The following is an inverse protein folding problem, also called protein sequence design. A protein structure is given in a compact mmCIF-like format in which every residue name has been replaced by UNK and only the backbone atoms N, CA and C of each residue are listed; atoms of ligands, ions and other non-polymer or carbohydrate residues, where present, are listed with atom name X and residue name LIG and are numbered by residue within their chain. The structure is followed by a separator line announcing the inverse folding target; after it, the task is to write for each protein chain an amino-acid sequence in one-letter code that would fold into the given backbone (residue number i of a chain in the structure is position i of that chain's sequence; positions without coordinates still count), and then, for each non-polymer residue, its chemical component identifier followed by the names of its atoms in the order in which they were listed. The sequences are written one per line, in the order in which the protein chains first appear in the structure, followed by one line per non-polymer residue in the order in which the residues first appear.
data_IF_603622450708
#
_entry.id   IF_603622450708
#
_cell.length_a   1.000
_cell.length_b   1.000
_cell.length_c   1.000
_cell.angle_alpha   90.00
_cell.angle_beta   90.00
_cell.angle_gamma   90.00
#
_symmetry.space_group_name_H-M   'P 1'
#
loop_
_entity.id
_entity.type
_entity.pdbx_description
1 polymer ?
#
# COMPACT_ATOMS: atom_id res chain seq x y z
N UNK A 1 -38.39 20.78 -59.84
CA UNK A 1 -36.91 21.46 -59.86
C UNK A 1 -36.44 19.99 -59.88
N UNK A 2 -35.57 19.57 -61.09
CA UNK A 2 -34.76 18.56 -61.34
C UNK A 2 -33.21 18.84 -60.80
N UNK A 3 -32.53 18.27 -60.26
CA UNK A 3 -31.53 18.26 -59.54
C UNK A 3 -30.59 18.46 -61.11
N UNK A 4 -29.47 18.88 -60.73
CA UNK A 4 -28.63 19.45 -61.52
C UNK A 4 -27.86 18.10 -62.11
N UNK A 5 -27.66 18.06 -63.60
CA UNK A 5 -27.13 16.86 -63.88
C UNK A 5 -25.26 16.11 -63.27
N UNK A 6 -24.71 17.47 -62.77
CA UNK A 6 -23.61 16.93 -62.53
C UNK A 6 -23.81 16.36 -61.07
N UNK A 7 -24.89 16.49 -60.47
CA UNK A 7 -24.66 15.83 -59.31
C UNK A 7 -24.85 14.30 -59.68
N UNK A 8 -25.20 13.83 -60.74
CA UNK A 8 -25.93 12.37 -60.93
C UNK A 8 -24.06 11.50 -61.87
N UNK A 9 -23.83 12.72 -62.23
CA UNK A 9 -22.04 12.19 -62.59
C UNK A 9 -21.27 11.99 -61.35
N UNK A 10 -21.54 12.85 -60.28
CA UNK A 10 -20.80 12.76 -58.76
C UNK A 10 -20.98 11.53 -58.46
N UNK A 11 -22.29 11.18 -58.22
CA UNK A 11 -22.77 9.94 -57.64
C UNK A 11 -22.23 8.92 -58.74
N UNK A 12 -22.53 8.79 -59.62
CA UNK A 12 -21.35 7.55 -60.81
C UNK A 12 -19.85 7.45 -60.13
N UNK A 13 -19.81 8.43 -60.35
CA UNK A 13 -18.25 8.57 -60.03
C UNK A 13 -18.26 7.88 -58.62
N UNK A 14 -19.02 8.79 -57.83
CA UNK A 14 -18.63 7.97 -56.08
C UNK A 14 -19.02 6.63 -55.90
N UNK A 15 -20.08 5.69 -56.71
CA UNK A 15 -20.20 4.13 -56.94
C UNK A 15 -18.90 3.19 -57.62
N UNK A 16 -18.95 4.14 -58.77
CA UNK A 16 -17.86 3.32 -59.47
C UNK A 16 -16.38 3.52 -58.63
N UNK A 17 -15.98 4.11 -57.71
CA UNK A 17 -14.74 4.29 -57.44
C UNK A 17 -14.80 3.94 -55.83
N UNK A 18 -15.96 3.73 -55.04
CA UNK A 18 -15.94 3.59 -53.59
C UNK A 18 -15.14 2.52 -53.57
N UNK A 19 -15.80 1.24 -54.20
CA UNK A 19 -14.66 0.06 -54.28
C UNK A 19 -13.30 -0.02 -53.80
N UNK A 20 -12.68 0.33 -54.88
CA UNK A 20 -11.06 0.84 -55.07
C UNK A 20 -10.63 1.62 -54.10
N UNK A 21 -10.91 2.92 -53.86
CA UNK A 21 -10.81 4.14 -52.41
C UNK A 21 -11.20 3.24 -51.60
N UNK A 22 -12.04 2.40 -50.82
CA UNK A 22 -12.42 1.44 -49.52
C UNK A 22 -11.02 0.45 -49.24
N UNK A 23 -11.22 0.04 -50.55
CA UNK A 23 -9.96 -0.79 -50.56
C UNK A 23 -8.64 -0.41 -50.85
N UNK A 24 -8.14 0.78 -51.25
CA UNK A 24 -6.27 1.37 -50.75
C UNK A 24 -6.80 1.85 -49.63
N UNK A 25 -7.75 2.66 -49.21
CA UNK A 25 -7.82 3.18 -47.64
C UNK A 25 -7.38 2.35 -46.34
N UNK A 26 -8.02 1.33 -46.52
CA UNK A 26 -7.81 0.02 -46.06
C UNK A 26 -6.46 -1.01 -46.37
N UNK A 27 -6.02 -0.89 -47.38
CA UNK A 27 -4.65 -1.34 -47.69
C UNK A 27 -3.47 -0.41 -46.61
N UNK A 28 -3.77 1.29 -46.76
CA UNK A 28 -3.14 2.22 -46.19
C UNK A 28 -3.14 2.01 -45.09
N UNK A 29 -4.01 1.53 -44.50
CA UNK A 29 -4.58 1.91 -43.04
C UNK A 29 -3.60 0.39 -42.33
N UNK A 30 -3.91 -0.70 -43.06
CA UNK A 30 -2.65 -1.81 -43.12
C UNK A 30 -1.44 -1.71 -43.09
N UNK A 31 -1.25 -1.11 -44.37
CA UNK A 31 0.48 -0.77 -43.88
C UNK A 31 0.89 0.49 -42.79
N UNK A 32 -0.26 1.29 -42.43
CA UNK A 32 0.24 1.92 -41.34
C UNK A 32 0.57 1.58 -40.12
N UNK A 33 -0.44 0.67 -39.99
CA UNK A 33 -0.65 -0.16 -38.83
C UNK A 33 0.60 -1.14 -39.27
N UNK A 34 0.59 -1.81 -39.87
CA UNK A 34 2.21 -2.88 -39.69
C UNK A 34 3.36 -2.00 -39.62
N UNK A 35 3.39 -0.31 -39.98
CA UNK A 35 4.80 0.21 -40.14
C UNK A 35 4.72 0.42 -38.67
N UNK A 36 4.07 1.12 -38.21
CA UNK A 36 3.48 1.32 -36.89
C UNK A 36 4.41 0.46 -35.83
N UNK A 37 3.92 -0.86 -35.85
CA UNK A 37 4.10 -1.91 -35.29
C UNK A 37 5.37 -2.38 -35.53
N UNK A 38 6.19 -2.47 -36.48
CA UNK A 38 7.64 -2.62 -36.98
C UNK A 38 8.49 -1.51 -36.27
N UNK A 39 7.83 -0.21 -36.12
CA UNK A 39 8.59 0.79 -35.93
C UNK A 39 8.87 0.58 -34.00
N UNK A 40 7.34 0.03 -33.49
CA UNK A 40 7.70 -0.06 -31.90
C UNK A 40 8.48 -1.39 -31.78
N UNK A 41 8.69 -2.80 -32.68
CA UNK A 41 9.53 -3.29 -32.41
C UNK A 41 11.18 -3.10 -32.38
N UNK A 42 11.19 -1.69 -32.86
CA UNK A 42 12.96 -1.47 -33.58
C UNK A 42 13.15 -1.17 -32.48
N UNK A 43 12.98 0.04 -31.58
CA UNK A 43 13.27 0.67 -30.23
C UNK A 43 13.39 -0.24 -29.15
N UNK A 44 14.35 -0.32 -28.12
CA UNK A 44 14.37 -1.44 -27.24
C UNK A 44 13.67 -1.03 -26.48
N UNK A 45 13.25 -2.40 -25.27
CA UNK A 45 12.23 -2.91 -24.31
C UNK A 45 11.49 -3.68 -25.04
N UNK A 46 12.01 -4.67 -25.63
CA UNK A 46 10.88 -5.90 -26.36
C UNK A 46 9.67 -6.09 -25.19
N UNK A 47 10.08 -6.46 -23.86
CA UNK A 47 8.42 -7.02 -23.08
C UNK A 47 7.58 -6.29 -22.83
N UNK A 48 8.18 -4.83 -22.06
CA UNK A 48 6.92 -4.04 -21.92
C UNK A 48 5.91 -3.77 -23.30
N UNK A 49 6.40 -3.87 -24.68
CA UNK A 49 5.93 -3.60 -25.56
C UNK A 49 5.49 -4.73 -26.26
N UNK A 50 5.93 -6.26 -26.03
CA UNK A 50 4.54 -7.11 -26.21
C UNK A 50 3.68 -7.28 -25.62
N UNK A 51 3.90 -6.76 -24.19
CA UNK A 51 2.53 -6.56 -23.22
C UNK A 51 1.39 -5.80 -23.78
N UNK A 52 2.17 -4.34 -24.04
CA UNK A 52 1.29 -3.41 -24.76
C UNK A 52 0.25 -3.93 -26.53
N UNK A 53 1.58 -4.51 -26.70
CA UNK A 53 0.93 -4.79 -28.26
C UNK A 53 -0.37 -6.20 -28.26
N UNK A 54 -0.16 -7.07 -27.10
CA UNK A 54 -1.15 -8.03 -26.46
C UNK A 54 -2.17 -7.57 -25.86
N UNK A 55 -2.26 -6.04 -25.43
CA UNK A 55 -3.87 -5.43 -24.56
C UNK A 55 -4.16 -5.23 -26.14
N UNK A 56 -3.43 -4.21 -26.95
CA UNK A 56 -4.16 -3.38 -28.58
C UNK A 56 -4.61 -4.93 -28.89
N UNK A 57 -4.67 -5.82 -29.35
CA UNK A 57 -4.66 -6.79 -29.82
C UNK A 57 -6.04 -7.38 -29.36
N UNK A 58 -5.88 -7.62 -27.98
CA UNK A 58 -7.29 -8.14 -26.91
C UNK A 58 -8.45 -7.12 -27.22
N UNK A 59 -7.71 -6.57 -26.97
CA UNK A 59 -8.94 -4.80 -27.52
C UNK A 59 -9.41 -4.77 -28.37
N UNK A 60 -8.86 -5.04 -29.61
CA UNK A 60 -9.35 -5.11 -30.73
C UNK A 60 -10.45 -5.81 -31.35
N UNK A 61 -9.72 -7.49 -30.85
CA UNK A 61 -10.83 -8.37 -31.17
C UNK A 61 -12.19 -8.59 -29.59
N UNK A 62 -12.25 -7.54 -29.13
CA UNK A 62 -13.30 -7.49 -28.05
C UNK A 62 -14.05 -6.23 -28.71
N UNK A 63 -13.45 -5.29 -29.24
CA UNK A 63 -13.93 -4.59 -30.63
C UNK A 63 -14.99 -5.22 -31.20
N UNK A 64 -13.81 -6.08 -32.35
CA UNK A 64 -15.24 -7.04 -32.90
C UNK A 64 -16.52 -7.47 -32.71
N UNK A 65 -16.05 -8.20 -31.51
CA UNK A 65 -17.36 -8.79 -30.59
C UNK A 65 -18.40 -7.61 -30.70
N UNK A 66 -18.28 -6.03 -30.22
CA UNK A 66 -19.35 -5.49 -29.91
C UNK A 66 -19.91 -4.96 -31.00
N UNK A 67 -18.72 -5.17 -32.49
CA UNK A 67 -19.19 -4.41 -33.58
C UNK A 67 -20.25 -5.17 -33.94
N UNK A 68 -19.75 -6.47 -33.97
CA UNK A 68 -21.11 -7.57 -34.66
C UNK A 68 -22.85 -7.31 -33.62
N UNK A 69 -22.24 -7.18 -32.01
CA UNK A 69 -23.46 -7.30 -31.72
C UNK A 69 -24.44 -6.14 -31.94
N UNK A 70 -23.57 -4.53 -32.13
CA UNK A 70 -24.02 -3.33 -32.29
C UNK A 70 -24.84 -4.01 -33.79
N UNK A 71 -24.19 -3.78 -34.78
CA UNK A 71 -24.54 -4.25 -35.92
C UNK A 71 -25.69 -5.05 -36.53
N UNK A 72 -25.44 -6.30 -35.52
CA UNK A 72 -26.65 -6.94 -36.07
C UNK A 72 -27.68 -7.16 -35.23
N UNK A 73 -27.50 -7.57 -34.16
CA UNK A 73 -28.74 -8.17 -32.43
C UNK A 73 -29.23 -6.53 -32.37
N UNK A 74 -28.57 -4.88 -32.42
CA UNK A 74 -29.09 -3.80 -32.38
C UNK A 74 -29.40 -2.84 -33.10
N UNK A 75 -29.16 -3.49 -34.38
CA UNK A 75 -29.37 -2.86 -35.58
C UNK A 75 -28.80 -1.43 -36.06
N UNK A 76 -27.76 -0.96 -35.51
CA UNK A 76 -27.04 0.17 -34.95
C UNK A 76 -26.45 0.34 -36.57
N UNK A 77 -26.48 1.83 -36.85
CA UNK A 77 -25.62 2.24 -37.66
C UNK A 77 -24.14 2.28 -37.47
N UNK A 78 -23.76 1.49 -38.86
CA UNK A 78 -22.15 1.25 -38.75
C UNK A 78 -21.16 2.77 -37.70
N UNK A 79 -21.70 3.67 -38.75
CA UNK A 79 -20.85 4.61 -38.08
C UNK A 79 -21.25 5.22 -36.12
N UNK A 80 -22.41 4.59 -36.21
CA UNK A 80 -22.63 4.54 -34.51
C UNK A 80 -21.80 3.39 -33.80
N UNK A 81 -21.97 2.47 -34.36
CA UNK A 81 -21.20 1.41 -33.73
C UNK A 81 -19.69 1.67 -33.36
N UNK A 82 -19.15 2.26 -34.36
CA UNK A 82 -17.82 2.09 -34.33
C UNK A 82 -17.64 3.48 -33.49
N UNK A 83 -18.42 4.51 -33.20
CA UNK A 83 -18.61 5.44 -31.86
C UNK A 83 -18.85 5.07 -30.83
N UNK A 84 -18.92 4.04 -30.01
CA UNK A 84 -19.68 3.17 -29.14
C UNK A 84 -18.85 2.33 -28.54
N UNK A 85 -18.06 1.22 -29.66
CA UNK A 85 -16.65 0.56 -28.70
C UNK A 85 -15.51 0.92 -28.77
N UNK A 86 -15.66 2.05 -30.17
CA UNK A 86 -14.40 3.03 -29.85
C UNK A 86 -14.04 3.77 -28.57
N UNK A 87 -15.27 4.51 -28.18
CA UNK A 87 -15.67 5.52 -26.68
C UNK A 87 -15.13 4.28 -25.80
N UNK A 88 -15.57 3.41 -25.50
CA UNK A 88 -15.25 1.86 -24.93
C UNK A 88 -13.70 1.66 -24.29
N UNK A 89 -13.23 1.14 -25.63
CA UNK A 89 -11.92 1.09 -25.86
C UNK A 89 -10.96 2.27 -25.29
N UNK A 90 -11.35 3.99 -25.70
CA UNK A 90 -10.60 4.56 -25.38
C UNK A 90 -10.63 5.12 -24.21
N UNK A 91 -11.52 4.42 -23.50
CA UNK A 91 -11.60 4.77 -21.89
C UNK A 91 -10.78 4.07 -21.39
N UNK A 92 -11.06 2.73 -21.41
CA UNK A 92 -10.17 1.52 -21.32
C UNK A 92 -8.64 2.07 -21.37
N UNK A 93 -8.17 2.13 -22.03
CA UNK A 93 -6.72 3.19 -22.77
C UNK A 93 -6.55 3.93 -21.79
N UNK A 94 -7.34 5.46 -21.76
CA UNK A 94 -6.85 6.24 -21.00
C UNK A 94 -7.01 5.96 -19.39
N UNK A 95 -7.49 5.11 -19.16
CA UNK A 95 -7.85 5.02 -17.31
C UNK A 95 -6.34 3.68 -17.10
N UNK A 96 -5.87 3.18 -18.02
CA UNK A 96 -4.47 2.51 -17.37
C UNK A 96 -3.42 2.72 -17.92
N UNK A 97 -3.35 4.03 -18.72
CA UNK A 97 -2.83 4.59 -19.15
C UNK A 97 -2.39 5.26 -18.05
N UNK A 98 -3.21 6.18 -17.49
CA UNK A 98 -3.64 7.12 -15.87
C UNK A 98 -3.16 5.89 -14.82
N UNK A 99 -3.40 5.20 -14.66
CA UNK A 99 -2.98 4.03 -14.21
C UNK A 99 -1.30 3.99 -13.78
N UNK A 100 -0.66 3.98 -14.62
CA UNK A 100 0.59 3.84 -15.21
C UNK A 100 1.33 5.09 -15.29
N UNK A 101 0.78 6.05 -15.18
CA UNK A 101 0.99 7.53 -14.59
C UNK A 101 0.83 8.06 -13.25
N UNK A 102 0.40 7.52 -12.57
CA UNK A 102 0.04 7.94 -10.97
C UNK A 102 1.13 6.54 -10.43
N UNK A 103 1.80 5.49 -10.76
CA UNK A 103 2.04 4.47 -10.24
C UNK A 103 3.83 5.09 -10.47
N UNK A 104 3.92 6.07 -11.52
CA UNK A 104 5.19 6.76 -11.77
C UNK A 104 5.64 7.93 -10.91
N UNK A 105 4.47 8.28 -9.87
CA UNK A 105 4.65 9.34 -9.42
C UNK A 105 5.05 9.13 -7.91
N UNK A 106 5.94 9.77 -7.32
CA UNK A 106 6.06 10.08 -5.75
C UNK A 106 5.37 10.96 -5.32
N UNK A 107 4.77 10.14 -4.16
CA UNK A 107 4.39 8.99 -3.03
C UNK A 107 3.44 8.37 -4.23
N UNK A 108 3.40 7.35 -4.71
CA UNK A 108 2.28 6.35 -5.44
C UNK A 108 1.23 6.62 -5.70
N UNK A 109 0.34 7.13 -6.40
CA UNK A 109 -1.08 7.71 -6.41
C UNK A 109 -1.86 5.96 -6.43
N UNK A 110 -2.98 5.87 -5.99
CA UNK A 110 -3.72 5.22 -5.92
C UNK A 110 -3.99 4.53 -7.21
N UNK A 111 -3.43 3.51 -7.97
CA UNK A 111 -3.75 2.79 -9.06
C UNK A 111 -4.84 1.64 -9.00
N UNK A 112 -5.38 1.37 -8.20
CA UNK A 112 -6.21 0.31 -7.89
C UNK A 112 -7.66 1.01 -8.26
N UNK A 113 -8.03 2.18 -8.24
CA UNK A 113 -9.19 2.77 -8.08
C UNK A 113 -9.29 2.32 -9.80
N UNK A 114 -8.32 2.64 -10.49
CA UNK A 114 -8.49 2.92 -12.40
C UNK A 114 -8.29 1.73 -13.04
N UNK A 115 -7.09 0.53 -12.08
CA UNK A 115 -7.51 -0.80 -12.45
C UNK A 115 -8.33 -1.64 -11.89
N UNK A 116 -9.49 -1.17 -10.87
CA UNK A 116 -10.67 -2.12 -10.69
C UNK A 116 -11.53 -1.34 -12.22
N UNK A 117 -11.64 0.09 -12.28
CA UNK A 117 -12.41 0.14 -13.47
C UNK A 117 -12.20 -0.28 -14.75
N UNK A 118 -10.65 -0.60 -15.34
CA UNK A 118 -10.33 -1.49 -16.23
C UNK A 118 -10.78 -2.64 -16.26
N UNK A 119 -10.95 -3.66 -14.95
CA UNK A 119 -11.64 -4.95 -14.97
C UNK A 119 -12.94 -5.18 -15.13
N UNK A 120 -13.37 -3.73 -14.73
CA UNK A 120 -15.16 -3.33 -14.69
C UNK A 120 -15.25 -3.75 -16.39
N UNK A 121 -14.81 -2.82 -17.12
CA UNK A 121 -14.79 -2.30 -18.20
C UNK A 121 -14.60 -4.05 -18.93
N UNK A 122 -12.86 -4.48 -18.97
CA UNK A 122 -13.07 -5.85 -19.44
C UNK A 122 -14.46 -6.99 -19.18
N UNK A 123 -14.57 -6.82 -18.04
CA UNK A 123 -15.67 -7.72 -17.94
C UNK A 123 -17.03 -7.68 -18.76
N UNK A 124 -17.15 -6.21 -18.73
CA UNK A 124 -18.41 -5.79 -18.75
C UNK A 124 -18.11 -6.03 -20.75
N UNK A 125 -16.98 -5.58 -21.62
CA UNK A 125 -16.87 -5.74 -23.05
C UNK A 125 -16.83 -7.83 -23.41
N UNK A 126 -16.41 -8.01 -22.19
CA UNK A 126 -15.88 -9.66 -22.42
C UNK A 126 -17.77 -10.22 -22.44
N UNK A 127 -18.79 -9.70 -21.85
CA UNK A 127 -19.90 -10.16 -21.70
C UNK A 127 -20.62 -9.96 -23.20
N UNK A 128 -20.64 -8.16 -23.21
CA UNK A 128 -21.50 -7.80 -24.53
C UNK A 128 -21.13 -8.58 -25.45
N UNK A 129 -19.56 -8.71 -25.89
CA UNK A 129 -18.79 -9.57 -27.34
C UNK A 129 -19.16 -11.12 -27.22
N UNK A 130 -19.37 -11.79 -26.27
CA UNK A 130 -19.73 -12.82 -25.77
C UNK A 130 -21.15 -13.23 -26.76
N UNK A 131 -21.94 -12.44 -26.68
CA UNK A 131 -23.34 -12.58 -26.93
C UNK A 131 -23.57 -12.50 -28.31
N UNK A 132 -22.31 -11.93 -29.31
CA UNK A 132 -22.22 -12.42 -30.87
C UNK A 132 -22.13 -13.76 -30.78
N UNK A 133 -21.40 -14.75 -30.33
CA UNK A 133 -20.86 -16.18 -30.81
C UNK A 133 -21.80 -16.88 -31.58
N UNK A 134 -21.30 -17.66 -32.39
CA UNK A 134 -22.29 -18.87 -33.00
C UNK A 134 -21.68 -20.05 -32.29
N UNK A 135 -20.77 -20.28 -31.48
CA UNK A 135 -20.01 -21.50 -30.35
C UNK A 135 -19.55 -21.29 -29.54
N UNK A 136 -19.86 -22.10 -28.56
CA UNK A 136 -19.42 -22.10 -26.91
C UNK A 136 -17.63 -21.85 -27.21
N UNK A 137 -16.56 -22.32 -28.09
CA UNK A 137 -15.52 -21.98 -27.71
C UNK A 137 -15.18 -20.30 -27.96
N UNK A 138 -16.17 -20.13 -29.25
CA UNK A 138 -15.86 -18.57 -29.39
C UNK A 138 -16.34 -17.37 -28.50
N UNK A 139 -17.54 -18.13 -27.80
CA UNK A 139 -18.39 -17.38 -26.38
C UNK A 139 -17.02 -17.43 -25.62
N UNK A 140 -16.58 -18.10 -25.08
CA UNK A 140 -15.59 -18.05 -24.10
C UNK A 140 -14.34 -17.77 -24.50
N UNK A 141 -13.90 -17.63 -25.81
CA UNK A 141 -12.45 -16.70 -25.98
C UNK A 141 -12.98 -15.32 -25.98
N UNK A 142 -14.11 -15.08 -26.74
CA UNK A 142 -14.82 -13.31 -26.32
C UNK A 142 -14.94 -12.88 -25.11
N UNK A 143 -15.53 -13.93 -24.49
CA UNK A 143 -15.19 -13.54 -22.68
C UNK A 143 -14.34 -13.29 -22.04
N UNK A 144 -13.02 -14.26 -21.92
CA UNK A 144 -12.09 -14.01 -21.15
C UNK A 144 -11.06 -13.33 -22.16
N UNK A 145 -11.00 -13.14 -23.51
CA UNK A 145 -10.08 -11.89 -24.01
C UNK A 145 -9.71 -10.59 -23.38
N UNK A 146 -10.75 -9.98 -23.26
CA UNK A 146 -10.43 -8.10 -22.53
C UNK A 146 -9.91 -8.59 -20.95
N UNK A 147 -10.28 -9.72 -20.34
CA UNK A 147 -9.99 -9.89 -18.85
C UNK A 147 -8.58 -10.54 -18.99
N UNK A 148 -8.07 -11.01 -20.17
CA UNK A 148 -6.55 -11.23 -20.55
C UNK A 148 -5.97 -10.41 -20.31
N UNK A 149 -6.58 -9.52 -21.30
CA UNK A 149 -5.77 -7.93 -21.82
C UNK A 149 -5.55 -7.05 -20.77
N UNK A 150 -6.65 -7.27 -19.41
CA UNK A 150 -6.33 -6.36 -18.21
C UNK A 150 -5.45 -7.11 -17.32
N UNK A 151 -5.32 -8.44 -17.69
CA UNK A 151 -4.33 -8.50 -16.74
C UNK A 151 -2.97 -8.91 -17.48
N UNK A 152 -2.95 -8.87 -18.21
CA UNK A 152 -1.41 -8.56 -19.13
C UNK A 152 -0.80 -7.44 -18.88
N UNK A 153 -1.89 -6.11 -19.03
CA UNK A 153 -1.70 -4.38 -17.88
C UNK A 153 -1.14 -4.67 -16.84
N UNK A 154 -1.93 -5.46 -15.72
CA UNK A 154 -1.89 -5.14 -14.49
C UNK A 154 -0.42 -6.10 -14.38
N UNK A 155 -0.32 -7.11 -14.67
CA UNK A 155 1.33 -8.15 -14.72
C UNK A 155 2.31 -7.01 -14.57
N UNK A 156 2.17 -6.07 -16.03
CA UNK A 156 3.15 -4.97 -16.29
C UNK A 156 3.54 -4.19 -15.35
N UNK A 157 2.44 -3.51 -14.95
CA UNK A 157 2.27 -2.31 -13.91
C UNK A 157 2.56 -3.01 -12.74
N UNK A 158 2.46 -3.92 -11.94
CA UNK A 158 2.94 -4.69 -10.65
C UNK A 158 4.55 -5.26 -11.01
N UNK A 159 4.82 -5.68 -12.23
CA UNK A 159 5.90 -6.52 -11.88
C UNK A 159 7.51 -5.08 -11.63
N UNK A 160 7.33 -4.03 -11.96
CA UNK A 160 7.96 -2.79 -11.52
C UNK A 160 8.10 -2.72 -10.05
N UNK A 161 7.21 -2.75 -8.99
CA UNK A 161 7.29 -3.04 -8.23
C UNK A 161 8.55 -3.13 -7.40
N UNK A 162 9.06 -2.66 -6.46
CA UNK A 162 10.05 -3.11 -5.44
C UNK A 162 9.92 -4.02 -4.64
N UNK A 163 10.32 -5.62 -4.65
CA UNK A 163 10.04 -6.54 -3.61
C UNK A 163 10.88 -5.92 -2.23
N UNK A 164 9.12 -5.49 -1.49
CA UNK A 164 9.10 -5.24 -0.17
C UNK A 164 8.01 -4.39 -0.10
N UNK A 165 7.44 -3.58 -0.67
CA UNK A 165 5.91 -2.03 -0.68
C UNK A 165 4.86 -3.71 -0.64
N UNK A 166 4.80 -4.80 0.66
CA UNK A 166 3.80 -5.18 0.44
C UNK A 166 2.68 -4.23 0.51
N UNK A 167 1.88 -4.83 -0.26
CA UNK A 167 0.03 -4.06 -0.78
C UNK A 167 -0.72 -4.18 0.26
N UNK A 168 -1.27 -3.71 1.24
CA UNK A 168 -2.31 -3.78 1.87
C UNK A 168 -3.55 -3.70 1.13
N UNK A 169 -3.59 -5.32 0.85
CA UNK A 169 -4.52 -5.42 0.22
C UNK A 169 -6.27 -5.47 0.72
N UNK A 170 -6.75 -4.45 0.19
CA UNK A 170 -8.37 -4.28 0.61
C UNK A 170 -9.51 -5.10 0.05
N UNK A 171 -8.50 -6.37 -0.08
CA UNK A 171 -9.82 -7.11 -1.01
C UNK A 171 -10.23 -8.41 -0.08
N UNK A 172 -11.26 -8.71 0.43
CA UNK A 172 -11.81 -9.49 1.19
C UNK A 172 -11.57 -10.95 0.47
N UNK A 173 -11.74 -10.79 -0.65
CA UNK A 173 -11.51 -12.02 -1.77
C UNK A 173 -10.07 -11.90 -2.56
N UNK A 174 -8.69 -12.43 -1.89
CA UNK A 174 -8.07 -12.03 -2.71
C UNK A 174 -7.57 -13.81 -3.86
N UNK A 175 -7.30 -13.47 -4.90
CA UNK A 175 -7.13 -14.78 -5.27
C UNK A 175 -6.06 -15.94 -4.74
N UNK A 176 -5.48 -15.42 -3.93
CA UNK A 176 -4.34 -16.02 -2.69
C UNK A 176 -5.33 -16.00 -1.48
N UNK A 177 -6.23 -15.55 -1.09
CA UNK A 177 -6.92 -15.98 -0.10
C UNK A 177 -7.88 -17.36 -0.59
N UNK A 178 -8.48 -17.57 -1.98
CA UNK A 178 -9.37 -18.26 -2.10
C UNK A 178 -8.09 -19.67 -2.46
N UNK A 179 -7.11 -19.17 -2.82
CA UNK A 179 -5.88 -20.46 -3.52
C UNK A 179 -5.54 -20.64 -1.78
N UNK A 180 -5.54 -20.19 -0.64
CA UNK A 180 -5.16 -20.36 0.58
C UNK A 180 -6.37 -21.35 1.42
N UNK A 181 -7.89 -21.05 1.11
CA UNK A 181 -8.90 -21.54 1.55
C UNK A 181 -9.41 -22.77 0.17
N UNK A 182 -8.56 -23.09 -0.82
CA UNK A 182 -8.56 -24.41 -1.59
C UNK A 182 -7.45 -25.19 -1.35
N UNK A 183 -6.30 -24.48 0.16
CA UNK A 183 -5.37 -25.40 0.23
C UNK A 183 -4.24 -25.39 -1.28
N UNK A 184 -4.40 -24.53 -2.31
CA UNK A 184 -3.55 -24.53 -3.96
C UNK A 184 -2.32 -23.95 -3.67
N UNK A 185 -2.39 -22.89 -2.07
CA UNK A 185 -0.95 -21.71 -1.90
C UNK A 185 -0.91 -21.86 -0.37
N UNK A 186 0.70 -22.12 -0.39
CA UNK A 186 1.10 -21.70 1.12
C UNK A 186 1.48 -20.10 1.59
N UNK A 187 0.39 -19.53 2.37
CA UNK A 187 0.80 -18.27 2.74
C UNK A 187 1.97 -18.15 3.27
N UNK A 188 2.42 -17.13 2.37
CA UNK A 188 4.57 -16.54 2.83
C UNK A 188 4.68 -16.38 3.93
N UNK A 189 5.93 -15.90 4.33
CA UNK A 189 6.61 -15.83 5.54
C UNK A 189 5.91 -14.70 6.50
N UNK A 190 5.05 -14.05 6.66
CA UNK A 190 4.33 -13.90 7.70
C UNK A 190 4.21 -15.15 8.21
N UNK A 191 4.49 -14.89 9.45
CA UNK A 191 4.71 -16.26 10.91
C UNK A 191 3.39 -17.13 10.63
N UNK A 192 3.24 -18.02 9.68
CA UNK A 192 2.17 -19.06 9.66
C UNK A 192 1.42 -19.50 11.21
N UNK A 193 2.30 -19.67 11.31
CA UNK A 193 2.38 -20.55 13.13
C UNK A 193 1.33 -19.45 13.86
N UNK A 194 1.74 -17.68 14.06
CA UNK A 194 1.19 -16.85 14.52
C UNK A 194 -0.33 -17.10 14.08
N UNK A 195 -0.61 -16.40 13.08
CA UNK A 195 -2.13 -16.61 12.53
C UNK A 195 -2.75 -17.75 12.73
N UNK A 196 -2.17 -18.96 12.51
CA UNK A 196 -3.10 -20.37 12.80
C UNK A 196 -3.39 -19.99 14.41
N UNK A 197 -2.11 -19.48 15.29
CA UNK A 197 -2.51 -19.70 16.88
C UNK A 197 -4.06 -18.68 17.16
N UNK A 198 -3.26 -16.91 16.09
CA UNK A 198 -4.70 -16.31 16.67
C UNK A 198 -6.32 -17.01 16.14
N UNK A 199 -6.34 -17.69 14.78
CA UNK A 199 -7.74 -18.25 14.58
C UNK A 199 -7.88 -18.97 15.31
N UNK A 200 -7.34 -20.10 15.79
CA UNK A 200 -7.65 -20.90 17.25
C UNK A 200 -8.17 -20.20 18.47
N UNK A 201 -6.90 -19.31 19.03
CA UNK A 201 -8.06 -18.63 19.71
C UNK A 201 -9.00 -18.11 19.59
N UNK A 202 -9.57 -17.45 18.39
CA UNK A 202 -10.77 -16.85 17.78
C UNK A 202 -11.67 -17.96 18.12
N UNK A 203 -11.64 -19.45 16.93
CA UNK A 203 -12.18 -19.85 16.84
C UNK A 203 -13.18 -20.52 18.81
N UNK A 204 -12.08 -20.78 20.16
CA UNK A 204 -12.30 -21.13 21.22
C UNK A 204 -13.12 -19.52 21.54
N UNK A 205 -12.69 -18.94 21.69
CA UNK A 205 -13.61 -17.47 22.04
C UNK A 205 -14.94 -17.30 21.59
N UNK A 206 -15.11 -17.45 20.42
CA UNK A 206 -16.50 -17.17 19.85
C UNK A 206 -17.08 -18.33 20.09
N UNK A 207 -16.69 -19.76 19.77
CA UNK A 207 -17.62 -21.01 20.82
C UNK A 207 -17.47 -20.78 22.28
N UNK A 208 -16.56 -20.22 23.12
CA UNK A 208 -17.35 -20.52 24.24
C UNK A 208 -18.01 -19.42 24.92
N UNK A 209 -18.21 -17.91 23.89
CA UNK A 209 -18.79 -16.97 24.13
C UNK A 209 -20.54 -17.23 23.82
N UNK A 210 -20.30 -17.83 22.19
CA UNK A 210 -21.75 -18.48 22.39
C UNK A 210 -22.01 -19.68 23.04
N UNK A 211 -21.44 -20.45 24.02
CA UNK A 211 -21.77 -21.81 24.87
C UNK A 211 -22.91 -20.76 26.16
N UNK A 212 -21.99 -19.89 26.45
CA UNK A 212 -22.58 -19.51 27.49
C UNK A 212 -24.08 -18.21 27.35
N UNK A 213 -23.63 -17.69 26.24
CA UNK A 213 -24.90 -16.25 25.74
C UNK A 213 -25.90 -17.27 25.00
N UNK A 214 -25.46 -17.99 23.77
CA UNK A 214 -26.51 -18.75 22.84
C UNK A 214 -27.16 -19.90 23.20
N UNK A 215 -28.38 -20.15 22.16
CA UNK A 215 -29.48 -20.95 22.76
C UNK A 215 -29.20 -22.41 23.23
N UNK A 216 -29.46 -22.24 24.24
CA UNK A 216 -29.56 -23.90 25.11
C UNK A 216 -29.71 -25.39 24.34
N UNK A 217 -30.24 -25.30 23.04
CA UNK A 217 -30.57 -26.20 22.37
C UNK A 217 -29.30 -27.09 21.59
N UNK A 218 -28.34 -25.65 21.25
CA UNK A 218 -27.16 -25.97 20.53
C UNK A 218 -25.97 -26.35 21.39
N UNK A 219 -26.17 -26.22 23.34
CA UNK A 219 -25.14 -26.04 24.25
C UNK A 219 -24.23 -27.79 24.03
N UNK A 220 -24.75 -28.62 24.17
CA UNK A 220 -24.16 -30.14 23.94
C UNK A 220 -23.49 -30.45 22.37
N UNK A 221 -23.63 -29.36 21.34
CA UNK A 221 -23.07 -29.37 20.36
C UNK A 221 -21.50 -28.42 20.43
N UNK A 222 -22.01 -27.09 21.01
CA UNK A 222 -20.80 -26.16 21.13
C UNK A 222 -19.79 -26.65 22.18
N UNK A 223 -20.35 -27.54 23.29
CA UNK A 223 -19.30 -27.93 24.16
C UNK A 223 -18.82 -29.32 23.56
N UNK A 224 -19.24 -30.05 22.78
CA UNK A 224 -17.91 -30.98 22.02
C UNK A 224 -17.00 -30.15 20.81
N UNK A 225 -17.64 -29.76 20.27
CA UNK A 225 -16.90 -28.34 19.86
C UNK A 225 -15.90 -27.54 20.20
N UNK A 226 -16.05 -26.96 21.52
CA UNK A 226 -14.94 -26.65 22.46
C UNK A 226 -14.34 -27.37 23.28
N UNK A 227 -14.21 -29.00 23.23
CA UNK A 227 -13.41 -30.04 23.51
C UNK A 227 -12.69 -30.19 22.46
N UNK A 228 -13.40 -30.52 21.63
CA UNK A 228 -12.25 -30.78 20.39
C UNK A 228 -11.34 -29.61 19.77
N UNK A 229 -11.69 -27.96 19.98
CA UNK A 229 -10.86 -27.16 19.84
C UNK A 229 -9.63 -26.95 21.15
N UNK A 230 -10.02 -27.51 22.10
CA UNK A 230 -9.28 -27.21 23.29
C UNK A 230 -8.33 -28.66 23.41
N UNK A 231 -8.52 -30.01 23.04
CA UNK A 231 -7.75 -30.80 22.70
C UNK A 231 -6.10 -30.16 21.78
N UNK A 232 -6.53 -29.48 20.33
CA UNK A 232 -5.70 -29.00 19.58
C UNK A 232 -5.01 -27.82 19.59
N UNK A 233 -5.45 -27.42 21.30
CA UNK A 233 -4.76 -25.73 21.45
C UNK A 233 -3.70 -25.95 22.75
N UNK A 234 -2.78 -25.16 22.91
CA UNK A 234 -1.56 -25.36 23.88
C UNK A 234 -2.40 -24.62 24.88
N UNK A 235 -1.87 -24.94 26.20
CA UNK A 235 -2.21 -23.93 27.27
C UNK A 235 -2.39 -22.53 27.23
N UNK A 236 -1.53 -21.83 26.91
CA UNK A 236 -1.19 -20.48 26.57
C UNK A 236 -2.19 -19.79 25.53
N UNK A 237 -2.77 -20.55 24.21
CA UNK A 237 -3.98 -20.40 23.56
C UNK A 237 -5.30 -20.32 24.41
N UNK A 238 -5.46 -21.51 25.09
CA UNK A 238 -6.47 -21.30 26.12
C UNK A 238 -6.46 -20.35 26.89
N UNK A 239 -5.54 -19.56 27.60
CA UNK A 239 -5.51 -18.61 28.81
C UNK A 239 -5.64 -17.26 27.94
N UNK A 240 -5.55 -16.76 26.62
CA UNK A 240 -5.32 -15.81 26.28
C UNK A 240 -6.97 -16.24 25.56
N UNK A 241 -7.52 -16.98 25.15
CA UNK A 241 -9.26 -17.40 25.11
C UNK A 241 -9.84 -16.81 26.18
N UNK A 242 -9.37 -17.50 27.51
CA UNK A 242 -9.80 -16.78 28.49
C UNK A 242 -10.50 -15.52 29.00
N UNK A 243 -8.76 -14.91 28.74
CA UNK A 243 -8.63 -13.29 29.18
C UNK A 243 -9.64 -12.90 27.77
N UNK A 244 -9.44 -12.26 26.91
CA UNK A 244 -10.64 -12.48 25.42
C UNK A 244 -12.37 -12.57 26.26
N UNK A 245 -12.75 -13.79 26.56
CA UNK A 245 -13.80 -13.59 27.14
C UNK A 245 -14.06 -13.28 28.42
N UNK A 246 -13.59 -13.09 29.41
CA UNK A 246 -13.34 -12.47 30.50
C UNK A 246 -13.75 -10.76 30.46
N UNK A 247 -12.85 -10.22 29.20
CA UNK A 247 -12.99 -8.98 28.67
C UNK A 247 -14.58 -8.48 28.19
N UNK A 248 -15.36 -9.44 27.44
CA UNK A 248 -16.40 -9.49 26.75
C UNK A 248 -17.40 -8.97 27.62
N UNK A 249 -17.54 -10.33 28.75
CA UNK A 249 -18.21 -10.41 29.96
C UNK A 249 -18.03 -9.03 30.65
N UNK A 250 -16.92 -8.27 31.20
CA UNK A 250 -16.55 -7.28 31.67
C UNK A 250 -17.61 -6.01 30.63
N UNK A 251 -16.61 -6.26 29.41
CA UNK A 251 -17.86 -4.75 28.64
C UNK A 251 -18.85 -5.13 28.26
N UNK A 252 -19.68 -6.07 28.47
CA UNK A 252 -21.15 -6.26 28.23
C UNK A 252 -22.00 -5.96 29.58
N UNK A 253 -21.32 -6.36 30.81
CA UNK A 253 -21.62 -5.83 32.15
C UNK A 253 -21.62 -4.30 31.91
N UNK A 254 -20.83 -3.27 31.50
CA UNK A 254 -20.51 -2.16 31.69
C UNK A 254 -21.29 -1.11 30.40
N UNK A 255 -21.89 -2.18 29.31
CA UNK A 255 -23.11 -1.55 28.70
C UNK A 255 -24.06 -1.78 28.45
N UNK A 256 -24.50 -2.65 29.68
CA UNK A 256 -26.04 -2.92 30.48
C UNK A 256 -26.87 -1.92 30.47
N UNK A 257 -27.50 -1.42 30.15
CA UNK A 257 -28.56 -0.01 30.08
C UNK A 257 -29.75 -0.46 31.05
N UNK A 258 -29.59 -1.72 31.89
CA UNK A 258 -30.20 -1.53 33.55
C UNK A 258 -29.14 -1.24 34.64
N UNK A 259 -27.90 -1.09 34.20
CA UNK A 259 -26.66 -0.36 34.90
C UNK A 259 -26.78 1.02 34.69
N UNK A 260 -27.30 1.42 36.03
CA UNK A 260 -27.35 2.89 35.93
C UNK A 260 -26.00 3.42 35.41
N UNK A 261 -25.33 4.18 34.53
CA UNK A 261 -24.40 4.78 34.52
C UNK A 261 -23.86 5.39 36.10
N UNK A 262 -22.45 4.23 36.23
CA UNK A 262 -21.89 4.64 37.69
C UNK A 262 -21.67 6.31 37.75
N UNK A 263 -22.66 5.89 39.25
CA UNK A 263 -23.07 7.78 39.63
C UNK A 263 -21.25 8.21 39.21
N UNK A 264 -21.68 9.42 38.79
CA UNK A 264 -20.76 10.09 38.52
C UNK A 264 -19.35 10.10 39.86
N UNK A 265 -18.41 9.82 39.96
CA UNK A 265 -17.57 9.08 41.04
C UNK A 265 -17.89 10.39 42.33
N UNK A 266 -18.06 10.11 43.82
CA UNK A 266 -18.47 10.76 44.30
C UNK A 266 -17.06 11.80 44.82
N UNK A 267 -17.27 12.72 44.94
CA UNK A 267 -16.45 13.77 45.54
C UNK A 267 -14.99 13.15 46.51
N UNK A 268 -15.33 12.77 47.16
CA UNK A 268 -14.96 11.54 47.67
C UNK A 268 -13.58 10.75 47.08
N UNK A 269 -14.30 10.09 46.12
CA UNK A 269 -13.95 9.30 45.27
C UNK A 269 -12.70 9.57 44.20
N UNK A 270 -13.19 11.00 43.98
CA UNK A 270 -12.68 12.44 43.29
C UNK A 270 -11.43 12.39 44.07
N UNK A 271 -11.76 12.91 45.27
CA UNK A 271 -10.20 13.52 46.13
C UNK A 271 -9.18 12.05 46.26
N UNK A 272 -10.05 11.08 46.63
CA UNK A 272 -9.11 9.63 46.05
C UNK A 272 -8.32 9.48 45.10
N UNK A 273 -8.68 9.64 44.02
CA UNK A 273 -8.07 9.35 42.53
C UNK A 273 -7.12 10.61 42.49
N UNK A 274 -7.49 12.24 42.26
CA UNK A 274 -6.30 13.11 42.68
C UNK A 274 -5.42 12.81 43.59
N UNK A 275 -5.40 12.29 44.80
CA UNK A 275 -4.33 12.45 46.09
C UNK A 275 -3.17 10.87 45.18
N UNK A 276 -3.98 9.80 44.53
CA UNK A 276 -3.09 8.73 44.10
C UNK A 276 -2.32 9.39 42.89
N UNK A 277 -2.94 10.02 42.16
CA UNK A 277 -2.29 10.44 41.06
C UNK A 277 -1.31 11.38 41.77
N UNK A 278 -1.76 12.40 42.71
CA UNK A 278 -0.30 13.03 43.22
C UNK A 278 0.45 12.56 44.02
N UNK A 279 0.54 11.11 44.97
CA UNK A 279 1.42 9.92 45.07
C UNK A 279 2.33 9.38 44.04
N UNK A 280 1.39 9.07 42.86
CA UNK A 280 2.47 8.39 41.56
C UNK A 280 3.10 9.38 41.19
N UNK A 281 2.83 10.57 41.34
CA UNK A 281 3.23 12.04 40.03
C UNK A 281 4.78 12.01 41.20
N UNK A 282 4.56 12.08 42.63
CA UNK A 282 5.56 12.24 44.05
C UNK A 282 6.46 11.22 43.43
N UNK A 283 6.01 9.75 43.60
CA UNK A 283 7.00 8.29 43.66
C UNK A 283 7.82 8.37 42.40
N UNK A 284 7.12 8.79 40.69
CA UNK A 284 7.70 8.68 39.83
C UNK A 284 8.89 10.07 39.77
N UNK A 285 9.01 11.13 39.78
CA UNK A 285 9.33 12.47 40.25
C UNK A 285 11.13 11.85 40.84
N UNK A 286 10.57 10.83 43.05
CA UNK A 286 11.79 10.69 43.40
C UNK A 286 12.59 9.76 42.64
N UNK A 287 11.66 8.09 41.83
CA UNK A 287 12.50 8.21 41.21
C UNK A 287 13.69 8.26 39.83
N UNK A 288 12.81 9.44 39.31
CA UNK A 288 13.80 10.33 38.28
C UNK A 288 15.07 10.58 38.89
N UNK A 289 14.64 11.61 40.22
CA UNK A 289 15.78 12.17 40.87
C UNK A 289 16.71 11.00 41.70
N UNK A 290 16.51 9.68 41.67
CA UNK A 290 17.68 8.94 42.09
C UNK A 290 18.12 7.96 41.49
N UNK A 291 17.55 7.79 40.45
CA UNK A 291 18.24 7.86 39.07
C UNK A 291 19.16 8.33 38.43
N UNK A 292 18.18 9.96 38.52
CA UNK A 292 19.64 10.92 37.77
C UNK A 292 21.17 10.97 38.49
N UNK A 293 21.01 10.41 40.06
CA UNK A 293 21.83 10.31 41.16
C UNK A 293 22.74 9.03 40.81
N UNK A 294 21.94 8.22 40.82
CA UNK A 294 22.95 6.91 40.72
C UNK A 294 23.49 6.45 38.82
N UNK A 295 22.92 7.32 38.28
CA UNK A 295 23.75 7.59 36.87
C UNK A 295 24.18 8.90 36.30
N UNK A 296 24.28 9.53 37.17
CA UNK A 296 25.65 10.84 37.52
C UNK A 296 26.72 10.50 37.04
N UNK A 297 27.76 10.07 35.70
CA UNK A 297 28.72 10.09 35.80
C UNK A 297 29.74 10.88 36.58
N UNK A 298 30.45 10.29 37.55
CA UNK A 298 31.54 10.72 38.10
C UNK A 298 32.56 11.65 37.23
N UNK A 299 32.40 12.43 36.99
CA UNK A 299 33.43 13.38 36.45
C UNK A 299 34.37 14.05 37.60
N UNK A 300 35.57 13.43 37.20
CA UNK A 300 36.61 13.96 38.29
C UNK A 300 37.17 14.82 38.10
N UNK A 301 37.15 16.06 38.46
CA UNK A 301 38.05 17.56 38.42
C UNK A 301 38.08 18.11 37.35
N UNK A 302 37.74 19.20 37.07
CA UNK A 302 37.75 20.11 36.05
C UNK A 302 37.15 21.56 36.70
N UNK A 303 38.49 22.91 36.88
CA UNK A 303 38.13 23.93 37.42
C UNK A 303 36.93 24.79 37.48
N UNK A 304 36.42 24.88 38.09
CA UNK A 304 36.01 26.48 38.39
C UNK A 304 36.04 28.00 37.68
N UNK A 305 35.38 27.58 35.88
CA UNK A 305 34.90 28.95 35.55
C UNK A 305 33.53 29.25 34.65
N UNK A 306 33.03 30.20 34.83
CA UNK A 306 31.89 30.66 34.36
C UNK A 306 30.48 30.31 35.14
N UNK A 307 30.39 30.69 36.18
CA UNK A 307 29.05 31.55 36.24
C UNK A 307 28.34 32.50 35.59
N UNK A 308 27.10 31.99 34.60
CA UNK A 308 26.58 33.46 33.56
C UNK A 308 25.62 32.88 32.72
N UNK A 309 25.19 31.57 32.48
CA UNK A 309 24.59 31.48 31.34
C UNK A 309 23.67 30.59 31.30
N UNK A 310 22.65 29.87 32.72
CA UNK A 310 21.98 28.99 32.92
C UNK A 310 20.42 29.47 33.47
N UNK A 311 20.63 30.92 34.03
CA UNK A 311 19.30 31.53 34.08
C UNK A 311 18.19 32.69 33.14
N UNK A 312 19.28 32.07 31.78
CA UNK A 312 18.13 32.47 30.81
C UNK A 312 17.32 31.88 30.21
N UNK A 313 17.43 30.30 30.37
CA UNK A 313 16.57 29.67 29.30
C UNK A 313 15.19 28.80 30.27
N UNK A 314 15.11 28.88 31.44
CA UNK A 314 13.65 28.51 32.06
C UNK A 314 12.76 29.55 32.08
N UNK A 315 13.06 30.89 31.98
CA UNK A 315 11.84 32.18 31.39
C UNK A 315 11.28 31.78 30.26
N UNK A 316 11.96 31.08 29.24
CA UNK A 316 11.45 31.29 27.98
C UNK A 316 10.19 29.92 27.94
N UNK A 317 10.87 29.33 28.56
CA UNK A 317 9.95 27.73 28.48
C UNK A 317 8.55 27.68 29.18
N UNK A 318 8.33 28.86 29.97
CA UNK A 318 7.51 29.75 30.78
C UNK A 318 6.79 29.86 29.96
N UNK A 319 7.64 31.52 29.44
CA UNK A 319 6.77 32.06 28.58
C UNK A 319 5.84 31.82 26.86
N UNK A 320 6.51 30.61 26.96
CA UNK A 320 5.42 29.78 25.66
C UNK A 320 4.44 29.39 26.23
N UNK A 321 4.54 28.63 27.62
CA UNK A 321 3.15 27.95 28.10
C UNK A 321 2.09 28.74 28.61
N UNK A 322 2.53 29.64 28.63
CA UNK A 322 1.46 31.16 29.30
C UNK A 322 0.46 31.51 27.82
N UNK A 323 1.74 31.62 26.64
CA UNK A 323 1.03 31.95 25.80
C UNK A 323 -0.05 31.00 24.87
N UNK A 324 0.16 30.03 25.02
CA UNK A 324 -0.73 29.13 24.80
C UNK A 324 -1.84 28.68 24.92
N UNK A 325 -2.38 29.58 26.31
CA UNK A 325 -3.38 29.13 26.81
C UNK A 325 -5.20 29.65 26.88
N UNK A 326 -4.20 31.37 26.60
CA UNK A 326 -4.77 32.54 26.21
C UNK A 326 -5.44 32.57 24.74
N UNK A 327 -4.62 31.58 23.66
CA UNK A 327 -5.38 31.90 22.34
C UNK A 327 -6.14 30.36 22.03
N UNK A 328 -6.79 29.51 23.38
CA UNK A 328 -7.72 28.58 23.40
C UNK A 328 -9.00 28.85 23.41
N UNK A 329 -9.09 30.09 24.00
CA UNK A 329 -10.48 30.33 24.68
C UNK A 329 -11.41 31.68 23.77
N UNK A 330 -11.19 32.05 22.59
CA UNK A 330 -11.60 32.54 21.50
C UNK A 330 -12.23 32.01 20.43
N UNK A 331 -12.44 30.87 20.15
CA UNK A 331 -13.03 30.34 18.72
C UNK A 331 -13.74 28.90 18.92
N UNK A 332 -15.36 29.15 18.99
CA UNK A 332 -16.12 28.45 19.15
C UNK A 332 -16.66 28.57 17.69
N UNK A 333 -16.99 26.99 17.13
CA UNK A 333 -18.01 26.31 15.95
C UNK A 333 -17.35 26.61 14.81
N UNK A 334 -17.46 25.02 14.59
CA UNK A 334 -18.21 24.25 14.47
C UNK A 334 -17.52 22.26 13.71
N UNK A 335 -18.12 21.39 14.33
CA UNK A 335 -17.64 20.02 13.89
C UNK A 335 -17.56 19.44 12.48
N UNK A 336 -16.88 18.63 11.95
CA UNK A 336 -16.96 17.17 12.53
C UNK A 336 -15.70 16.45 11.90
N UNK A 337 -14.82 15.54 12.89
CA UNK A 337 -14.50 14.06 13.31
C UNK A 337 -13.08 13.78 12.08
N UNK A 338 -12.11 13.53 13.08
CA UNK A 338 -10.88 12.78 12.13
C UNK A 338 -10.06 12.25 13.35
N UNK A 339 -10.41 10.67 13.09
CA UNK A 339 -9.61 9.83 14.34
C UNK A 339 -8.07 9.69 13.89
N UNK A 340 -7.99 10.38 14.99
CA UNK A 340 -6.17 9.90 15.71
C UNK A 340 -5.70 8.70 16.09
N UNK A 341 -5.43 7.48 15.43
CA UNK A 341 -5.13 6.51 16.16
C UNK A 341 -3.93 6.61 16.48
N UNK A 342 -3.98 6.40 18.14
CA UNK A 342 -2.77 6.18 18.78
C UNK A 342 -2.31 4.76 18.55
N UNK A 343 -1.16 4.53 18.74
CA UNK A 343 -0.32 3.38 18.78
C UNK A 343 0.26 3.28 20.40
N UNK A 344 0.08 1.90 21.21
CA UNK A 344 0.51 2.03 22.59
C UNK A 344 1.86 1.78 22.25
N UNK A 345 2.85 2.57 23.25
CA UNK A 345 4.68 1.81 23.81
C UNK A 345 4.02 0.55 23.55
N UNK A 346 5.45 -0.09 23.48
CA UNK A 346 6.50 -1.34 23.64
C UNK A 346 6.77 -1.97 25.27
N UNK A 347 5.79 -2.73 25.55
CA UNK A 347 6.07 -3.68 26.81
C UNK A 347 7.31 -3.78 27.14
N UNK A 348 8.45 -4.11 28.33
CA UNK A 348 9.46 -4.90 28.10
C UNK A 348 9.22 -6.10 28.83
N UNK A 349 9.33 -6.94 28.25
CA UNK A 349 9.89 -8.39 28.72
C UNK A 349 11.03 -9.20 29.64
N UNK A 350 10.91 -9.71 30.95
CA UNK A 350 11.91 -9.45 31.86
C UNK A 350 12.25 -11.36 31.19
N UNK A 351 13.77 -11.16 31.33
CA UNK A 351 14.50 -12.53 31.26
C UNK A 351 14.48 -13.46 32.38
N UNK A 352 14.43 -14.78 31.83
CA UNK A 352 14.28 -16.07 32.43
C UNK A 352 15.74 -16.65 32.11
N UNK A 353 16.41 -16.97 32.87
CA UNK A 353 17.55 -18.07 32.84
C UNK A 353 16.77 -19.33 33.16
N UNK A 354 17.39 -20.02 32.19
CA UNK A 354 17.08 -21.69 32.60
C UNK A 354 18.15 -22.97 31.63
N UNK A 355 19.52 -23.46 32.36
CA UNK A 355 20.40 -24.19 31.37
C UNK A 355 19.78 -25.60 31.75
N UNK A 356 20.25 -25.86 30.86
CA UNK A 356 20.91 -27.50 30.86
C UNK A 356 20.52 -28.64 30.04
N UNK A 357 21.58 -28.95 28.94
CA UNK A 357 22.08 -29.25 28.02
C UNK A 357 21.34 -30.59 26.84
N UNK A 358 21.43 -30.87 25.71
CA UNK A 358 21.44 -31.62 24.84
C UNK A 358 21.96 -31.50 23.29
N UNK A 359 22.80 -32.20 23.56
CA UNK A 359 24.35 -32.63 22.26
C UNK A 359 23.55 -32.95 20.61
N UNK A 360 23.56 -32.07 19.69
CA UNK A 360 23.29 -32.80 19.02
C UNK A 360 24.13 -31.99 17.90
N UNK A 361 25.01 -32.29 17.13
CA UNK A 361 25.81 -31.98 15.74
C UNK A 361 25.25 -32.01 14.97
N UNK A 362 25.67 -30.82 14.06
CA UNK A 362 25.29 -29.86 12.85
C UNK A 362 26.69 -29.51 12.01
N UNK A 363 26.47 -30.38 10.55
CA UNK A 363 27.69 -29.79 9.96
C UNK A 363 27.60 -28.15 9.35
N UNK A 364 28.51 -27.79 9.40
CA UNK A 364 28.94 -26.58 8.63
C UNK A 364 28.05 -25.99 7.59
N UNK A 365 27.35 -24.58 7.45
CA UNK A 365 27.06 -23.89 6.52
C UNK A 365 27.71 -22.59 7.00
N UNK A 366 28.56 -22.21 6.40
CA UNK A 366 29.27 -20.82 5.67
C UNK A 366 27.82 -19.64 5.89
N UNK A 367 28.17 -18.44 6.85
CA UNK A 367 27.07 -17.55 6.82
C UNK A 367 28.31 -16.61 6.30
N UNK A 368 27.69 -16.10 5.15
CA UNK A 368 28.58 -14.83 4.46
C UNK A 368 27.38 -13.55 4.73
N UNK A 369 27.77 -12.67 5.19
CA UNK A 369 27.50 -11.21 5.51
C UNK A 369 26.73 -10.64 4.68
N UNK A 370 25.56 -10.39 4.69
CA UNK A 370 24.72 -9.91 3.48
C UNK A 370 24.70 -8.34 3.63
N UNK A 371 25.72 -7.29 3.12
CA UNK A 371 25.30 -6.09 3.10
C UNK A 371 24.77 -5.56 2.54
N UNK A 372 23.69 -4.39 2.80
CA UNK A 372 22.37 -3.99 2.18
C UNK A 372 23.06 -3.66 1.24
N UNK A 373 23.04 -4.23 -0.02
CA UNK A 373 23.34 -3.11 -1.50
C UNK A 373 22.44 -2.04 -1.45
N UNK A 374 22.58 -1.14 -1.15
CA UNK A 374 21.46 0.29 -1.65
C UNK A 374 21.77 0.30 -3.13
N UNK A 375 20.95 0.18 -4.07
CA UNK A 375 20.49 -0.02 -5.58
C UNK A 375 21.33 1.62 -5.78
N UNK A 376 22.16 1.47 -6.48
CA UNK A 376 22.45 3.41 -6.73
C UNK A 376 21.15 3.68 -7.39
N UNK A 377 21.14 4.81 -7.38
CA UNK A 377 20.27 5.68 -8.39
C UNK A 377 21.19 6.40 -8.97
N UNK A 378 21.76 5.64 -10.40
CA UNK A 378 22.40 6.32 -11.64
C UNK A 378 21.43 7.47 -11.82
N UNK A 379 22.43 8.47 -11.87
CA UNK A 379 21.28 9.86 -12.53
C UNK A 379 21.38 9.39 -13.68
N UNK A 380 19.81 9.48 -14.18
CA UNK A 380 19.99 9.50 -15.95
C UNK A 380 21.15 9.71 -16.98
N UNK A 381 21.30 8.33 -17.27
CA UNK A 381 22.69 8.38 -18.25
C UNK A 381 22.36 9.34 -19.41
N UNK A 382 23.77 10.44 -18.71
CA UNK A 382 23.74 11.79 -19.50
C UNK A 382 23.74 12.64 -19.28
N UNK A 383 22.58 12.89 -18.12
CA UNK A 383 22.31 14.22 -17.61
C UNK A 383 23.15 14.68 -16.98
N UNK A 384 23.96 15.77 -17.59
CA UNK A 384 24.63 16.98 -16.75
C UNK A 384 24.23 17.02 -14.96
N UNK A 385 24.64 17.13 -14.12
CA UNK A 385 24.47 17.46 -12.14
C UNK A 385 23.77 18.81 -12.68
N UNK A 386 23.28 19.23 -12.05
CA UNK A 386 22.94 20.65 -11.17
C UNK A 386 23.99 21.35 -11.10
N UNK A 387 24.48 22.59 -11.03
CA UNK A 387 25.62 23.44 -10.26
C UNK A 387 25.25 23.84 -8.75
N UNK A 388 23.79 23.48 -8.81
CA UNK A 388 23.59 23.78 -7.24
C UNK A 388 23.79 22.41 -6.17
N UNK A 389 23.96 20.85 -7.12
CA UNK A 389 24.01 19.64 -6.41
C UNK A 389 25.19 19.59 -6.19
N UNK A 390 26.33 19.99 -7.17
CA UNK A 390 27.33 20.58 -7.29
C UNK A 390 28.29 21.10 -5.98
N UNK A 391 27.74 22.36 -5.37
CA UNK A 391 27.53 23.19 -4.35
C UNK A 391 27.46 22.36 -2.69
N UNK A 392 25.93 21.47 -3.27
CA UNK A 392 25.73 20.98 -2.22
C UNK A 392 26.70 19.87 -2.00
N UNK A 393 27.41 18.85 -2.90
CA UNK A 393 28.38 17.89 -3.06
C UNK A 393 29.54 18.92 -2.35
N UNK A 394 30.17 19.49 -2.21
CA UNK A 394 31.34 20.00 -2.29
C UNK A 394 31.24 20.52 -0.77
N UNK A 395 30.31 20.93 -0.29
CA UNK A 395 29.89 21.58 1.37
C UNK A 395 29.55 20.42 1.88
N UNK A 396 28.93 19.02 1.47
CA UNK A 396 28.86 17.82 2.31
C UNK A 396 30.13 17.14 2.76
N UNK A 397 31.35 17.23 1.62
CA UNK A 397 32.32 16.29 1.55
C UNK A 397 33.38 17.36 2.64
N UNK A 398 32.87 18.53 2.78
CA UNK A 398 33.76 19.21 3.80
C UNK A 398 33.01 19.11 5.44
N UNK A 399 31.86 18.96 5.73
CA UNK A 399 31.18 18.71 6.89
C UNK A 399 31.57 17.11 7.35
N UNK A 400 31.59 16.49 6.53
CA UNK A 400 31.72 14.92 6.98
C UNK A 400 32.92 14.15 6.21
N UNK A 401 33.83 14.17 7.15
CA UNK A 401 34.92 13.32 6.70
C UNK A 401 34.55 11.78 6.91
N UNK A 402 33.82 11.36 7.66
CA UNK A 402 33.65 9.88 8.02
C UNK A 402 32.19 9.50 7.05
N UNK A 403 31.26 8.23 7.75
CA UNK A 403 29.77 8.11 7.71
C UNK A 403 28.84 9.53 7.18
N UNK A 404 28.52 9.14 6.37
CA UNK A 404 27.43 10.49 5.70
C UNK A 404 25.78 10.01 6.45
N UNK A 405 25.63 10.88 7.55
CA UNK A 405 24.23 10.22 8.64
C UNK A 405 22.86 10.35 7.22
N UNK A 406 21.72 9.75 7.97
CA UNK A 406 20.28 9.59 7.22
C UNK A 406 20.36 11.20 6.59
N UNK A 407 19.58 11.26 5.57
CA UNK A 407 19.28 12.56 4.93
C UNK A 407 18.27 13.50 5.63
N UNK A 408 17.80 13.12 6.79
CA UNK A 408 17.03 14.26 7.66
C UNK A 408 17.93 15.28 8.36
N UNK A 409 18.99 13.97 9.12
CA UNK A 409 20.09 14.70 9.72
C UNK A 409 21.03 15.79 8.60
N UNK A 410 21.69 15.53 7.38
CA UNK A 410 22.53 15.85 6.85
C UNK A 410 21.18 17.35 6.27
N UNK A 411 19.69 17.28 6.22
CA UNK A 411 19.35 18.47 5.83
C UNK A 411 18.52 19.58 6.76
N UNK A 412 18.77 18.52 7.75
CA UNK A 412 18.83 19.99 9.21
C UNK A 412 20.32 20.55 9.71
N UNK A 413 21.42 19.89 9.18
CA UNK A 413 22.43 20.40 9.86
C UNK A 413 23.22 21.63 8.72
N UNK A 414 22.45 21.27 7.66
CA UNK A 414 23.32 22.28 6.22
C UNK A 414 22.37 23.24 5.97
N UNK A 415 21.20 23.06 7.09
CA UNK A 415 20.12 24.40 6.25
C UNK A 415 19.54 23.70 4.79
N UNK A 416 19.55 22.35 4.22
CA UNK A 416 18.92 22.32 2.95
C UNK A 416 17.56 22.08 2.97
N UNK A 417 16.82 22.88 2.24
CA UNK A 417 15.45 22.63 1.61
C UNK A 417 14.76 21.93 1.22
N UNK A 418 15.78 21.18 0.09
CA UNK A 418 15.08 20.19 -1.13
C UNK A 418 15.47 18.72 -0.78
N UNK A 419 14.66 18.21 -0.44
CA UNK A 419 14.46 17.07 0.07
C UNK A 419 15.15 15.70 -1.49
N UNK A 420 15.16 16.05 -2.44
CA UNK A 420 15.48 15.35 -3.72
C UNK A 420 16.95 15.89 -3.80
N UNK A 421 17.24 17.21 -4.01
CA UNK A 421 18.89 17.49 -4.18
C UNK A 421 19.66 16.89 -3.14
N UNK A 422 19.21 17.07 -1.96
CA UNK A 422 19.86 16.25 -0.64
C UNK A 422 20.76 14.61 -0.83
N UNK A 423 19.68 14.26 -1.25
CA UNK A 423 19.55 12.74 -1.39
C UNK A 423 20.47 12.54 -2.35
N UNK A 424 20.30 13.30 -3.75
CA UNK A 424 21.15 13.45 -4.79
C UNK A 424 22.51 13.24 -4.64
N UNK A 425 22.71 14.82 -3.72
CA UNK A 425 24.51 14.87 -3.15
C UNK A 425 25.17 14.09 -2.35
N UNK A 426 24.13 13.04 -1.73
CA UNK A 426 24.41 12.25 -0.55
C UNK A 426 24.87 10.86 -1.37
N UNK A 427 24.20 10.69 -2.40
CA UNK A 427 24.35 9.29 -3.17
C UNK A 427 25.35 10.02 -4.06
N UNK A 428 25.89 10.95 -4.49
CA UNK A 428 27.14 11.23 -5.55
C UNK A 428 28.76 10.91 -4.36
N UNK A 429 28.44 12.43 -3.34
CA UNK A 429 29.51 11.57 -2.06
C UNK A 429 29.78 9.99 -2.01
N UNK A 430 28.76 9.42 -1.45
CA UNK A 430 29.01 7.69 -0.98
C UNK A 430 29.45 7.09 -2.33
N UNK A 431 29.07 7.26 -3.88
CA UNK A 431 28.86 6.81 -5.03
C UNK A 431 31.23 7.08 -5.25
N UNK A 432 31.23 8.16 -5.15
CA UNK A 432 33.02 9.02 -5.31
C UNK A 432 33.91 8.19 -4.41
N UNK A 433 33.33 8.02 -2.91
CA UNK A 433 34.00 7.35 -1.84
C UNK A 433 34.34 6.14 -2.11
N UNK A 434 33.03 4.98 -2.51
CA UNK A 434 33.12 3.86 -2.96
C UNK A 434 34.27 3.57 -3.88
N UNK A 435 34.14 4.36 -4.98
CA UNK A 435 35.38 4.66 -5.71
C UNK A 435 36.93 4.25 -5.37
N UNK A 436 37.08 5.43 -3.96
CA UNK A 436 38.04 5.72 -4.25
C UNK A 436 38.94 4.85 -2.84
N UNK A 437 37.93 3.66 -2.18
CA UNK A 437 38.42 2.80 -1.42
C UNK A 437 38.94 1.59 -2.16
N UNK A 438 38.43 1.57 -3.39
CA UNK A 438 38.75 0.43 -4.32
C UNK A 438 39.91 0.63 -4.71
N UNK A 439 40.52 2.16 -5.30
CA UNK A 439 41.96 2.27 -5.57
C UNK A 439 42.96 1.94 -4.16
#
# INVERSE_FOLDING_TARGET
MNAPEWLDHAADIAQTYAQPILFGAGVVGALTGVALIWRFFRTGHAHTRVGFLAVVLATAFAAEGMWEVATGPMGLHPVMAAGLFGMFEVVMVSQGLLAKHKLAQTPPGDVRRHMNFVWAVAAGSGIVASTASGSLPEFLLRLFAPAVGAGIWWMGITADKPAGQAQVTSWIWTPRRIGIWLGLVRPGKQDLEQVDRDRRIDAITVTAHRLHHGSKRLAGWRKAKLRRLALQADDSMVAEAQRRVARVHRIEKLTDPDVAPVDEPNDAERELLDELRRVMTQATTRLRVDHARAFAPDQPGGPLWSNGLVQMRTSVADQIRTSAMDQARTNGRTSPADQIQTSPPPVDQPATSGAVPAVRTTPAQRTTARLDRVRPVSPATGGEVPPRIKDMVRDLKRAYRGDIPGRRVVMDRMGWTSAGDAQTAINLVRAERAKTTQQ
#
